data_IF_381860995354
#
_entry.id   IF_381860995354
#
_cell.length_a   1.000
_cell.length_b   1.000
_cell.length_c   1.000
_cell.angle_alpha   90.00
_cell.angle_beta   90.00
_cell.angle_gamma   90.00
#
_symmetry.space_group_name_H-M   'P 1'
#
loop_
_entity.id
_entity.type
_entity.pdbx_description
1 polymer ?
#
# COMPACT_ATOMS: atom_id res chain seq x y z
N UNK A 1 -24.33 39.99 0.31
CA UNK A 1 -25.84 39.30 -0.04
C UNK A 1 -24.97 37.82 -0.27
N UNK A 2 -25.07 37.27 0.65
CA UNK A 2 -24.79 35.68 0.56
C UNK A 2 -26.21 35.01 0.25
N UNK A 3 -26.42 34.11 -0.95
CA UNK A 3 -27.30 33.59 -0.87
C UNK A 3 -26.99 31.78 -0.70
N UNK A 4 -27.58 31.55 0.47
CA UNK A 4 -27.31 30.10 0.71
C UNK A 4 -28.88 29.69 -0.30
N UNK A 5 -28.00 28.39 -0.49
CA UNK A 5 -28.89 26.98 -1.54
C UNK A 5 -28.89 26.01 -0.49
N UNK A 6 -29.99 25.47 0.00
CA UNK A 6 -29.90 24.13 1.06
C UNK A 6 -30.94 23.13 -0.24
N UNK A 7 -29.85 22.26 -0.76
CA UNK A 7 -30.74 21.23 -1.47
C UNK A 7 -30.79 19.96 -0.81
N UNK A 8 -32.26 19.45 -0.57
CA UNK A 8 -33.10 18.93 0.22
C UNK A 8 -33.47 17.77 -0.97
N UNK A 9 -33.08 16.15 -0.56
CA UNK A 9 -33.39 14.96 -1.61
C UNK A 9 -34.21 13.80 -0.92
N UNK A 10 -35.51 14.15 -0.94
CA UNK A 10 -36.66 13.01 -0.43
C UNK A 10 -36.23 11.45 -0.88
N UNK A 11 -36.87 10.61 -0.42
CA UNK A 11 -37.02 9.71 -0.53
C UNK A 11 -38.46 9.05 -1.29
N UNK A 12 -38.16 8.21 -2.17
CA UNK A 12 -38.58 7.60 -2.38
C UNK A 12 -39.47 6.18 -1.91
N UNK A 13 -40.16 5.45 -1.41
CA UNK A 13 -40.76 4.28 -1.09
C UNK A 13 -41.58 3.57 -1.59
N UNK A 14 -41.39 2.55 -1.54
CA UNK A 14 -42.60 1.51 -2.05
C UNK A 14 -43.37 0.02 -1.77
N UNK A 15 -44.42 0.28 -1.32
CA UNK A 15 -45.07 -0.21 -0.21
C UNK A 15 -45.47 -1.42 -1.79
N UNK A 16 -46.55 -2.60 -0.69
CA UNK A 16 -46.42 -3.31 -0.10
C UNK A 16 -46.83 -4.87 -1.38
N UNK A 17 -46.61 -5.50 -0.02
CA UNK A 17 -47.55 -6.93 -0.15
C UNK A 17 -47.54 -8.08 0.90
N UNK A 18 -48.24 -8.25 1.84
CA UNK A 18 -48.22 -8.95 2.77
C UNK A 18 -48.41 -10.40 2.10
N UNK A 19 -48.35 -11.44 3.39
CA UNK A 19 -48.61 -11.66 4.95
C UNK A 19 -48.51 -13.21 4.55
N UNK A 20 -47.88 -13.64 5.98
CA UNK A 20 -48.19 -15.01 6.81
C UNK A 20 -47.68 -14.84 7.92
N UNK A 21 -47.68 -14.82 8.80
CA UNK A 21 -47.19 -15.26 10.36
C UNK A 21 -46.94 -16.59 10.50
N UNK A 22 -45.84 -17.15 10.85
CA UNK A 22 -45.77 -18.62 11.84
C UNK A 22 -44.90 -17.93 12.96
N UNK A 23 -45.29 -17.69 14.01
CA UNK A 23 -45.01 -18.07 15.58
C UNK A 23 -44.14 -19.03 16.00
N UNK A 24 -42.84 -18.86 16.21
CA UNK A 24 -42.02 -20.06 16.93
C UNK A 24 -41.51 -19.19 18.53
N UNK A 25 -41.81 -18.85 19.17
CA UNK A 25 -41.05 -18.28 20.68
C UNK A 25 -40.13 -19.54 21.02
N UNK A 26 -38.98 -19.21 21.06
CA UNK A 26 -37.87 -19.98 21.90
C UNK A 26 -36.46 -18.99 21.77
N UNK A 27 -36.21 -17.87 22.32
CA UNK A 27 -35.70 -18.09 23.80
C UNK A 27 -34.32 -17.18 23.87
N UNK A 28 -34.33 -16.15 24.32
CA UNK A 28 -33.38 -15.05 24.93
C UNK A 28 -32.53 -15.75 25.66
N UNK A 29 -31.54 -16.80 25.41
CA UNK A 29 -30.58 -16.47 26.48
C UNK A 29 -29.95 -15.75 26.56
N UNK A 30 -30.19 -15.00 27.30
CA UNK A 30 -29.70 -13.54 28.47
C UNK A 30 -28.13 -14.51 28.92
N UNK A 31 -27.41 -14.36 28.48
CA UNK A 31 -26.04 -14.42 29.20
C UNK A 31 -25.72 -13.43 30.07
N UNK A 32 -26.40 -14.17 31.61
CA UNK A 32 -26.35 -14.12 32.36
C UNK A 32 -24.81 -13.64 32.54
N UNK A 33 -23.87 -12.57 32.41
CA UNK A 33 -22.95 -12.60 33.17
C UNK A 33 -23.07 -12.32 34.47
N UNK A 34 -22.94 -13.73 35.02
CA UNK A 34 -22.17 -14.04 36.42
C UNK A 34 -20.99 -13.13 36.36
N UNK A 35 -21.25 -12.15 37.23
CA UNK A 35 -20.06 -11.49 37.77
C UNK A 35 -19.89 -12.08 39.06
N UNK A 36 -19.37 -13.45 39.05
CA UNK A 36 -18.85 -14.79 40.03
C UNK A 36 -18.06 -13.52 40.83
N UNK A 37 -17.92 -12.95 41.66
CA UNK A 37 -17.35 -11.88 42.91
C UNK A 37 -16.55 -12.75 42.89
N UNK A 38 -14.82 -12.45 43.53
CA UNK A 38 -14.24 -13.38 43.66
C UNK A 38 -14.63 -13.59 45.17
N UNK A 39 -14.28 -15.34 46.12
CA UNK A 39 -14.85 -15.29 47.34
C UNK A 39 -13.68 -14.10 47.78
N UNK A 40 -13.81 -12.98 48.33
CA UNK A 40 -13.54 -12.16 49.48
C UNK A 40 -13.70 -12.74 50.97
N UNK A 41 -13.32 -13.48 51.05
CA UNK A 41 -13.99 -14.27 52.76
C UNK A 41 -13.27 -12.79 53.04
N UNK A 42 -14.17 -12.68 54.38
CA UNK A 42 -13.50 -11.91 55.81
C UNK A 42 -12.65 -12.71 56.49
N UNK A 43 -11.33 -12.19 56.53
CA UNK A 43 -9.93 -12.89 56.85
C UNK A 43 -10.55 -13.08 58.60
N UNK A 44 -12.03 -12.80 59.15
CA UNK A 44 -11.71 -13.12 60.34
C UNK A 44 -12.56 -14.51 60.27
N UNK A 45 -13.36 -14.68 59.05
CA UNK A 45 -13.94 -16.07 59.16
C UNK A 45 -12.91 -17.44 58.48
N UNK A 46 -11.82 -16.88 58.13
CA UNK A 46 -11.23 -17.76 57.40
C UNK A 46 -10.39 -18.63 58.96
N UNK A 47 -10.21 -17.23 59.90
CA UNK A 47 -9.20 -17.82 60.88
C UNK A 47 -10.29 -18.44 62.00
N UNK A 48 -11.49 -18.24 62.04
CA UNK A 48 -12.16 -19.28 63.20
C UNK A 48 -12.56 -20.65 62.22
N UNK A 49 -12.14 -20.80 60.79
CA UNK A 49 -12.27 -22.32 60.62
C UNK A 49 -11.33 -23.33 61.03
N UNK A 50 -11.66 -24.52 60.97
CA UNK A 50 -10.92 -25.88 61.72
C UNK A 50 -9.74 -25.76 60.36
N UNK A 51 -8.31 -26.79 60.79
CA UNK A 51 -7.51 -26.95 60.11
C UNK A 51 -8.05 -27.59 58.70
N UNK A 52 -8.99 -28.62 58.67
CA UNK A 52 -9.55 -29.28 57.79
C UNK A 52 -10.32 -28.42 56.84
N UNK A 53 -10.88 -27.49 57.55
CA UNK A 53 -12.31 -26.14 56.63
C UNK A 53 -11.31 -25.44 55.71
N UNK A 54 -10.30 -25.12 56.83
CA UNK A 54 -9.30 -24.49 55.43
C UNK A 54 -8.03 -24.62 54.41
N UNK A 55 -8.00 -25.84 54.68
CA UNK A 55 -7.54 -26.66 53.27
C UNK A 55 -8.23 -27.04 52.64
N UNK A 56 -9.78 -27.15 52.87
CA UNK A 56 -11.12 -27.56 51.95
C UNK A 56 -11.10 -26.52 51.06
N UNK A 57 -11.39 -24.79 51.36
CA UNK A 57 -11.38 -23.56 51.28
C UNK A 57 -10.28 -23.86 50.24
N UNK A 58 -9.70 -23.46 50.59
CA UNK A 58 -7.46 -23.32 49.61
C UNK A 58 -7.86 -24.10 48.24
N UNK A 59 -9.04 -25.35 48.29
CA UNK A 59 -8.87 -26.26 47.44
C UNK A 59 -9.81 -26.00 46.30
N UNK A 60 -10.82 -25.34 47.07
CA UNK A 60 -12.20 -24.98 46.23
C UNK A 60 -11.52 -23.53 45.49
N UNK A 61 -11.00 -22.35 45.89
CA UNK A 61 -10.54 -21.29 45.67
C UNK A 61 -10.04 -21.63 44.16
N UNK A 62 -8.75 -23.00 44.71
CA UNK A 62 -7.86 -23.09 43.81
C UNK A 62 -8.68 -23.98 42.19
N UNK A 63 -9.63 -24.93 42.78
CA UNK A 63 -10.56 -25.18 41.57
C UNK A 63 -11.33 -23.98 40.93
N UNK A 64 -11.68 -23.24 41.24
CA UNK A 64 -12.29 -22.07 41.04
C UNK A 64 -11.56 -21.36 40.18
N UNK A 65 -10.24 -21.32 40.43
CA UNK A 65 -9.05 -20.91 39.66
C UNK A 65 -8.97 -21.19 38.30
N UNK A 66 -8.88 -22.34 38.68
CA UNK A 66 -8.63 -23.64 37.36
C UNK A 66 -9.64 -23.69 36.44
N UNK A 67 -10.85 -23.33 37.17
CA UNK A 67 -12.22 -23.77 36.80
C UNK A 67 -12.26 -22.21 35.43
N UNK A 68 -12.00 -20.84 35.83
CA UNK A 68 -11.78 -19.92 35.33
C UNK A 68 -10.68 -20.01 34.00
N UNK A 69 -9.37 -20.26 34.25
CA UNK A 69 -8.56 -20.28 33.89
C UNK A 69 -8.42 -21.40 32.70
N UNK A 70 -9.32 -22.77 32.69
CA UNK A 70 -9.54 -23.17 31.83
C UNK A 70 -10.70 -22.65 30.95
N UNK A 71 -11.94 -22.26 31.46
CA UNK A 71 -12.57 -21.45 30.58
C UNK A 71 -11.86 -20.40 29.81
N UNK A 72 -11.17 -19.72 30.27
CA UNK A 72 -10.25 -18.53 29.20
C UNK A 72 -9.67 -19.10 28.05
N UNK A 73 -8.73 -20.17 28.37
CA UNK A 73 -8.66 -20.76 27.51
C UNK A 73 -9.15 -22.03 26.37
N UNK A 74 -10.34 -22.01 26.78
CA UNK A 74 -11.73 -22.41 25.93
C UNK A 74 -12.37 -21.43 25.02
N UNK A 75 -12.72 -20.37 25.42
CA UNK A 75 -12.64 -19.14 24.99
C UNK A 75 -11.70 -18.60 23.99
N UNK A 76 -10.18 -18.73 24.35
CA UNK A 76 -9.34 -18.41 23.30
C UNK A 76 -9.14 -19.26 22.52
N UNK A 77 -9.56 -20.16 22.86
CA UNK A 77 -9.27 -21.69 21.63
C UNK A 77 -10.24 -21.62 20.73
N UNK A 78 -11.70 -21.51 21.18
CA UNK A 78 -12.82 -21.10 20.29
C UNK A 78 -12.52 -19.87 19.30
N UNK A 79 -12.22 -18.66 19.94
CA UNK A 79 -11.66 -17.47 19.19
C UNK A 79 -10.58 -17.48 18.03
N UNK A 80 -9.25 -18.69 18.41
CA UNK A 80 -8.75 -18.72 17.57
C UNK A 80 -9.07 -19.73 16.67
N UNK A 81 -10.45 -20.45 16.79
CA UNK A 81 -10.76 -21.59 15.87
C UNK A 81 -11.71 -20.94 15.21
N UNK A 82 -12.71 -19.82 15.54
CA UNK A 82 -13.87 -19.17 14.92
C UNK A 82 -13.18 -17.74 13.97
N UNK A 83 -11.85 -17.45 14.91
CA UNK A 83 -10.75 -16.68 13.67
C UNK A 83 -11.18 -16.87 12.45
N UNK A 84 -11.48 -16.72 11.28
CA UNK A 84 -11.39 -16.97 9.69
C UNK A 84 -9.54 -17.11 9.55
N UNK A 85 -9.73 -18.22 8.97
CA UNK A 85 -8.14 -18.91 8.75
C UNK A 85 -7.73 -17.50 7.72
N UNK A 86 -6.89 -16.86 8.80
CA UNK A 86 -6.38 -15.86 8.16
C UNK A 86 -5.00 -16.23 6.85
N UNK A 87 -5.15 -16.20 5.65
CA UNK A 87 -4.33 -16.15 4.61
C UNK A 87 -3.18 -15.81 5.08
N UNK A 88 -1.89 -16.60 4.77
CA UNK A 88 -0.36 -16.22 5.01
C UNK A 88 -0.65 -14.80 4.55
N UNK A 89 -0.45 -13.95 5.22
CA UNK A 89 0.00 -12.43 4.77
C UNK A 89 -1.50 -11.37 5.09
N UNK A 90 -1.01 -10.85 6.25
CA UNK A 90 -1.83 -10.12 7.11
C UNK A 90 -2.26 -8.83 5.84
N UNK A 91 -3.69 -8.72 5.32
CA UNK A 91 -3.85 -8.18 4.33
C UNK A 91 -3.45 -6.78 4.43
N UNK A 92 -2.81 -5.99 3.76
CA UNK A 92 -2.49 -4.68 3.88
C UNK A 92 -3.59 -3.73 4.47
N UNK A 93 -4.99 -3.51 4.03
CA UNK A 93 -5.65 -3.55 4.97
C UNK A 93 -5.84 -3.73 6.21
N UNK A 94 -5.98 -4.66 7.10
CA UNK A 94 -6.09 -4.93 8.32
C UNK A 94 -4.74 -3.59 8.87
N UNK A 95 -3.69 -4.11 8.48
CA UNK A 95 -2.43 -2.95 9.05
C UNK A 95 -2.70 -1.64 8.85
N UNK A 96 -3.28 -0.81 7.76
CA UNK A 96 -3.91 0.35 7.75
C UNK A 96 -4.53 0.53 9.10
N UNK A 97 -5.88 -0.53 9.11
CA UNK A 97 -6.99 -0.04 9.77
C UNK A 97 -6.77 -0.15 11.42
N UNK A 98 -5.97 -0.82 11.95
CA UNK A 98 -5.07 -1.38 13.24
C UNK A 98 -4.07 0.60 13.23
N UNK A 99 -3.33 0.82 12.28
CA UNK A 99 -2.65 1.82 12.14
C UNK A 99 -3.78 3.23 12.64
N UNK A 100 -4.80 3.25 11.56
CA UNK A 100 -5.86 4.12 11.96
C UNK A 100 -6.52 4.09 13.60
N UNK A 101 -7.01 2.84 13.73
CA UNK A 101 -7.03 2.68 15.36
C UNK A 101 -6.09 3.25 16.26
N UNK A 102 -5.20 3.15 16.22
CA UNK A 102 -3.86 3.63 17.20
C UNK A 102 -4.01 5.26 16.89
N UNK A 103 -3.71 5.63 15.68
CA UNK A 103 -3.82 7.19 15.62
C UNK A 103 -5.30 7.73 16.20
N UNK A 104 -6.21 6.94 15.87
CA UNK A 104 -7.26 7.37 16.96
C UNK A 104 -7.62 7.56 18.02
N UNK A 105 -6.87 6.22 18.67
CA UNK A 105 -7.21 6.57 19.98
C UNK A 105 -5.86 7.48 20.69
N UNK A 106 -4.91 7.79 19.87
CA UNK A 106 -3.74 8.51 19.87
C UNK A 106 -4.68 9.88 20.00
N UNK A 107 -5.30 10.34 19.35
CA UNK A 107 -6.06 11.43 19.24
C UNK A 107 -6.84 11.74 20.32
N UNK A 108 -7.84 10.86 20.67
CA UNK A 108 -8.49 10.95 21.48
C UNK A 108 -8.37 10.80 22.99
N UNK A 109 -7.12 10.28 22.69
CA UNK A 109 -6.26 10.43 24.29
C UNK A 109 -5.87 11.65 24.37
N UNK A 110 -5.10 13.03 23.50
CA UNK A 110 -5.12 14.07 23.25
C UNK A 110 -6.45 14.91 23.71
N UNK A 111 -7.42 14.90 23.00
CA UNK A 111 -8.94 15.41 23.11
C UNK A 111 -8.64 16.02 21.41
N UNK A 112 -7.58 15.95 20.34
CA UNK A 112 -7.73 16.32 19.45
C UNK A 112 -8.98 15.49 18.32
N UNK A 113 -9.46 16.41 17.67
CA UNK A 113 -10.09 15.91 16.85
C UNK A 113 -9.93 15.18 14.96
N UNK A 114 -10.13 13.74 14.70
CA UNK A 114 -9.26 13.77 13.60
C UNK A 114 -8.87 14.48 12.70
N UNK A 115 -9.12 15.26 12.00
CA UNK A 115 -9.27 16.31 11.24
C UNK A 115 -7.83 16.79 11.52
N UNK A 116 -7.26 16.96 13.08
CA UNK A 116 -6.17 17.27 13.39
C UNK A 116 -4.96 16.55 13.29
N UNK A 117 -5.19 15.99 12.56
CA UNK A 117 -4.09 14.45 13.09
C UNK A 117 -2.62 15.11 13.14
N UNK A 118 -2.90 16.07 12.03
CA UNK A 118 -1.37 16.27 11.29
C UNK A 118 -0.82 17.07 12.68
N UNK A 119 -1.51 17.77 13.79
CA UNK A 119 -0.58 17.86 15.40
C UNK A 119 0.02 17.37 15.68
N UNK A 120 0.05 15.84 15.43
CA UNK A 120 0.85 14.48 16.52
C UNK A 120 2.29 14.55 15.52
N UNK A 121 2.30 14.90 14.65
CA UNK A 121 3.61 14.91 13.46
C UNK A 121 4.38 15.89 13.94
N UNK A 122 5.94 15.68 14.28
CA UNK A 122 7.31 16.69 14.20
C UNK A 122 7.26 17.61 13.11
N UNK A 123 7.93 18.29 13.50
CA UNK A 123 8.26 19.31 12.46
C UNK A 123 9.31 18.81 11.10
N UNK A 124 10.32 17.53 11.50
CA UNK A 124 10.85 17.16 10.99
C UNK A 124 10.14 15.61 10.25
N UNK A 125 9.35 15.39 11.00
CA UNK A 125 8.40 13.71 10.27
C UNK A 125 7.09 14.43 9.14
N UNK A 126 6.92 15.52 9.32
CA UNK A 126 6.26 15.95 8.60
C UNK A 126 6.62 17.01 7.44
N UNK A 127 8.16 17.12 7.39
CA UNK A 127 8.67 17.77 6.45
C UNK A 127 9.42 16.49 5.40
N UNK A 128 9.70 15.22 6.19
CA UNK A 128 10.17 13.74 4.95
C UNK A 128 8.72 13.56 4.52
N UNK A 129 7.41 13.58 5.19
CA UNK A 129 6.52 13.30 4.59
C UNK A 129 6.30 13.94 3.20
N UNK A 130 5.97 15.31 3.60
CA UNK A 130 6.44 16.08 2.04
C UNK A 130 7.26 16.02 0.89
N UNK A 131 8.86 15.69 1.44
CA UNK A 131 9.95 15.81 1.01
C UNK A 131 9.61 13.97 0.00
N UNK A 132 8.69 13.17 0.63
CA UNK A 132 8.60 12.15 -0.44
C UNK A 132 7.57 12.06 -1.02
N UNK A 133 6.58 13.20 -0.83
CA UNK A 133 5.45 13.66 -1.80
C UNK A 133 6.03 14.53 -2.77
N UNK A 134 7.03 15.10 -2.58
CA UNK A 134 6.98 15.72 -3.81
C UNK A 134 7.91 15.16 -4.51
N UNK A 135 7.13 14.99 -5.81
CA UNK A 135 7.21 14.20 -7.35
C UNK A 135 7.98 15.40 -8.09
N UNK A 136 9.46 14.75 -8.57
CA UNK A 136 10.56 15.46 -9.33
C UNK A 136 10.08 15.29 -10.43
N UNK A 137 9.75 16.73 -11.33
CA UNK A 137 8.89 16.80 -12.88
C UNK A 137 9.84 15.78 -13.71
N UNK A 138 9.05 14.95 -14.39
CA UNK A 138 9.32 13.96 -15.28
C UNK A 138 10.20 15.37 -16.41
N UNK A 139 11.35 14.39 -16.86
CA UNK A 139 12.33 15.37 -17.59
C UNK A 139 11.24 15.38 -19.14
N UNK A 140 11.19 16.27 -19.47
CA UNK A 140 10.41 16.47 -21.02
C UNK A 140 10.75 16.81 -22.12
N UNK A 141 10.08 16.20 -23.36
CA UNK A 141 10.82 16.63 -24.53
C UNK A 141 11.92 16.14 -25.03
N UNK A 142 12.94 17.04 -25.47
CA UNK A 142 14.74 17.03 -25.66
C UNK A 142 15.20 16.67 -24.30
N UNK A 143 14.56 17.14 -23.10
CA UNK A 143 15.41 16.95 -21.67
C UNK A 143 15.84 15.52 -21.29
N UNK A 144 15.18 14.68 -21.85
CA UNK A 144 15.13 13.11 -21.73
C UNK A 144 16.77 12.43 -22.06
N UNK A 145 17.31 13.45 -22.98
CA UNK A 145 18.84 13.08 -23.91
C UNK A 145 19.74 13.70 -22.94
N UNK A 146 19.58 14.75 -21.76
CA UNK A 146 20.46 15.40 -21.24
C UNK A 146 21.71 14.53 -20.34
N UNK A 147 22.81 15.18 -20.28
CA UNK A 147 23.82 14.54 -19.52
C UNK A 147 23.35 14.35 -18.01
N UNK A 148 22.55 15.08 -17.58
CA UNK A 148 21.48 14.71 -15.94
C UNK A 148 20.97 13.61 -15.75
N UNK A 149 20.08 13.40 -17.09
CA UNK A 149 19.35 12.48 -16.97
C UNK A 149 20.56 11.00 -17.51
N UNK A 150 20.81 11.35 -18.16
CA UNK A 150 22.08 10.09 -18.20
C UNK A 150 22.77 9.45 -16.93
N UNK A 151 23.18 10.66 -16.21
CA UNK A 151 23.63 10.38 -14.51
C UNK A 151 22.35 9.99 -13.75
N UNK A 152 21.34 10.35 -14.14
CA UNK A 152 20.15 10.11 -13.13
C UNK A 152 19.81 8.50 -13.83
N UNK A 153 19.89 7.98 -14.85
CA UNK A 153 19.99 6.84 -15.56
C UNK A 153 21.24 5.80 -14.89
N UNK A 154 22.04 6.00 -14.61
CA UNK A 154 23.25 5.36 -14.26
C UNK A 154 23.09 5.56 -12.85
N UNK A 155 22.80 6.20 -12.27
CA UNK A 155 22.84 6.95 -10.16
C UNK A 155 21.51 5.27 -10.41
N UNK A 156 20.67 5.61 -11.09
CA UNK A 156 19.60 4.19 -10.94
C UNK A 156 20.23 2.51 -11.00
N UNK A 157 20.29 2.63 -12.17
CA UNK A 157 21.41 0.99 -12.45
C UNK A 157 22.39 0.62 -11.31
N UNK A 158 23.32 1.19 -10.48
CA UNK A 158 24.36 1.05 -10.23
C UNK A 158 23.46 1.09 -8.56
N UNK A 159 22.23 1.51 -8.08
CA UNK A 159 21.43 0.72 -7.22
C UNK A 159 20.92 -0.44 -6.83
N UNK A 160 20.42 -0.98 -8.43
CA UNK A 160 20.46 -2.52 -8.81
C UNK A 160 21.13 -3.51 -9.26
N UNK A 161 22.54 -3.36 -9.02
CA UNK A 161 23.35 -3.98 -9.06
C UNK A 161 23.43 -4.91 -7.64
N UNK A 162 23.63 -5.91 -7.70
CA UNK A 162 23.82 -6.49 -6.44
C UNK A 162 25.37 -6.63 -5.69
N UNK A 163 26.09 -5.91 -4.84
CA UNK A 163 27.44 -6.56 -4.37
C UNK A 163 27.21 -6.96 -3.22
N UNK A 164 28.13 -8.49 -3.08
CA UNK A 164 28.63 -8.89 -1.78
C UNK A 164 29.89 -8.39 -1.55
N UNK A 165 29.58 -8.39 0.45
CA UNK A 165 31.28 -8.04 0.62
C UNK A 165 31.96 -9.47 0.69
N UNK A 166 31.51 -10.51 0.66
CA UNK A 166 32.43 -11.89 0.94
C UNK A 166 32.60 -12.03 -1.02
N UNK A 167 32.14 -11.68 -2.02
CA UNK A 167 32.80 -12.11 -3.41
C UNK A 167 33.79 -10.61 -3.46
N UNK A 168 33.81 -9.63 -3.10
CA UNK A 168 34.79 -8.78 -2.72
C UNK A 168 36.20 -8.76 -2.01
N UNK A 169 35.97 -9.66 -0.55
CA UNK A 169 36.78 -9.75 0.08
C UNK A 169 37.48 -10.59 -0.54
N UNK A 170 36.75 -12.12 -1.21
CA UNK A 170 37.38 -12.88 -2.17
C UNK A 170 38.68 -12.89 -3.37
N UNK A 171 37.78 -11.97 -3.97
CA UNK A 171 38.85 -11.38 -5.23
C UNK A 171 39.37 -10.39 -5.09
N UNK A 172 39.74 -9.64 -3.70
CA UNK A 172 41.03 -8.86 -3.19
C UNK A 172 42.12 -10.24 -2.68
N UNK A 173 41.57 -11.18 -1.90
CA UNK A 173 42.77 -11.87 -1.68
C UNK A 173 43.18 -12.65 -2.31
N UNK A 174 42.84 -12.68 -3.91
CA UNK A 174 43.36 -13.93 -5.08
C UNK A 174 44.03 -13.14 -6.19
N UNK A 175 43.71 -11.44 -5.72
CA UNK A 175 44.71 -10.57 -6.50
C UNK A 175 45.57 -9.74 -5.75
N UNK A 176 46.81 -10.05 -6.30
CA UNK A 176 48.14 -9.29 -5.15
C UNK A 176 48.03 -7.65 -5.57
N UNK A 177 47.71 -7.71 -6.82
CA UNK A 177 47.54 -6.38 -7.51
C UNK A 177 45.95 -5.82 -7.35
N UNK A 178 45.22 -6.01 -6.52
CA UNK A 178 44.06 -6.12 -6.61
C UNK A 178 43.56 -3.96 -6.62
N UNK A 179 45.10 -3.33 -6.18
CA UNK A 179 44.43 -2.18 -5.88
C UNK A 179 45.04 -1.34 -6.92
N UNK A 180 45.05 -1.78 -8.57
CA UNK A 180 45.99 -1.09 -9.49
C UNK A 180 46.31 0.68 -9.54
N UNK A 181 47.39 0.71 -9.78
CA UNK A 181 47.77 2.04 -9.90
C UNK A 181 47.86 2.24 -11.46
N UNK A 182 47.95 3.60 -11.92
CA UNK A 182 47.98 4.09 -13.45
C UNK A 182 49.00 3.29 -13.84
N UNK A 183 50.46 2.83 -13.52
CA UNK A 183 51.40 2.01 -13.94
C UNK A 183 51.40 0.86 -13.55
N UNK A 184 50.27 0.15 -13.47
CA UNK A 184 50.03 -1.45 -13.64
C UNK A 184 49.81 -1.95 -14.84
N UNK A 185 50.72 -3.44 -15.20
CA UNK A 185 51.04 -3.55 -16.57
C UNK A 185 50.28 -4.80 -16.89
N UNK A 186 48.87 -5.06 -16.20
CA UNK A 186 47.70 -5.52 -16.31
C UNK A 186 46.53 -5.02 -16.87
N UNK A 187 46.42 -3.86 -17.80
CA UNK A 187 46.07 -3.69 -18.90
C UNK A 187 46.04 -4.49 -19.85
N UNK A 188 44.68 -5.22 -20.81
CA UNK A 188 45.01 -5.76 -21.98
C UNK A 188 44.64 -7.26 -21.44
N UNK A 189 44.91 -7.42 -20.21
CA UNK A 189 44.87 -8.84 -19.91
C UNK A 189 43.01 -9.02 -19.80
N UNK A 190 42.72 -10.47 -20.79
CA UNK A 190 40.85 -10.65 -19.82
C UNK A 190 41.59 -11.03 -18.19
N UNK A 191 40.06 -10.29 -17.61
CA UNK A 191 40.29 -11.10 -15.82
C UNK A 191 39.38 -11.93 -16.14
N UNK A 192 39.87 -13.20 -15.25
CA UNK A 192 39.01 -14.37 -14.94
C UNK A 192 37.52 -14.06 -14.22
N UNK A 193 36.59 -13.60 -15.05
CA UNK A 193 35.42 -13.67 -14.58
C UNK A 193 34.65 -14.80 -14.39
N UNK A 194 34.00 -15.06 -12.80
CA UNK A 194 33.41 -16.22 -13.23
C UNK A 194 31.75 -15.80 -13.81
N UNK A 195 31.48 -16.85 -14.27
CA UNK A 195 30.07 -17.18 -15.49
C UNK A 195 28.94 -16.55 -14.65
N UNK A 196 28.72 -16.72 -13.83
CA UNK A 196 27.73 -15.91 -12.63
C UNK A 196 27.51 -14.29 -12.83
N UNK A 197 28.50 -13.73 -12.68
CA UNK A 197 28.45 -12.57 -12.81
C UNK A 197 28.46 -12.26 -14.00
N UNK A 198 28.70 -12.79 -15.59
CA UNK A 198 28.31 -12.33 -16.80
C UNK A 198 27.13 -12.37 -17.07
N UNK A 199 26.56 -13.84 -16.34
CA UNK A 199 24.76 -13.78 -16.57
C UNK A 199 24.05 -12.80 -15.71
N UNK A 200 24.81 -12.37 -14.59
CA UNK A 200 24.23 -11.14 -14.40
C UNK A 200 23.68 -10.09 -15.57
N UNK A 201 25.55 -9.55 -15.88
CA UNK A 201 25.59 -8.59 -16.69
C UNK A 201 24.48 -8.65 -17.86
N UNK A 202 24.59 -9.41 -18.28
CA UNK A 202 23.72 -10.27 -19.42
C UNK A 202 21.93 -10.31 -18.87
N UNK A 203 21.79 -10.13 -18.16
CA UNK A 203 20.00 -9.99 -17.40
C UNK A 203 19.79 -8.54 -17.34
N UNK A 204 21.14 -7.52 -16.44
CA UNK A 204 20.84 -6.04 -17.14
C UNK A 204 20.50 -5.48 -18.11
N UNK A 205 21.36 -6.35 -19.38
CA UNK A 205 21.53 -5.59 -20.43
C UNK A 205 20.27 -5.86 -21.00
N UNK A 206 19.33 -7.32 -21.18
CA UNK A 206 18.27 -7.56 -21.57
C UNK A 206 17.22 -6.74 -20.83
N UNK A 207 17.67 -6.27 -19.72
CA UNK A 207 16.35 -5.38 -18.88
C UNK A 207 16.35 -4.16 -19.45
N UNK A 208 17.34 -3.58 -19.04
CA UNK A 208 18.18 -2.27 -20.27
C UNK A 208 17.04 -2.41 -21.60
N UNK A 209 17.34 -3.26 -22.84
CA UNK A 209 16.95 -3.43 -23.90
C UNK A 209 15.24 -3.44 -23.88
N UNK A 210 14.37 -4.08 -22.90
CA UNK A 210 13.19 -3.96 -22.74
C UNK A 210 12.46 -2.72 -22.00
N UNK A 211 13.31 -2.15 -21.24
CA UNK A 211 13.06 -0.99 -20.70
C UNK A 211 13.03 0.05 -21.94
N UNK A 212 14.44 0.11 -22.76
CA UNK A 212 14.10 0.82 -23.82
C UNK A 212 12.80 0.47 -24.94
N UNK A 213 12.86 -0.61 -25.70
CA UNK A 213 11.54 -0.78 -26.20
C UNK A 213 10.38 -0.71 -25.70
N UNK A 214 9.90 -0.56 -24.61
CA UNK A 214 8.50 0.09 -23.90
C UNK A 214 8.89 1.71 -23.98
N UNK A 215 10.27 2.78 -24.34
CA UNK A 215 10.25 3.48 -24.03
C UNK A 215 8.55 4.32 -25.18
N UNK A 216 9.27 3.96 -26.09
CA UNK A 216 7.63 4.57 -27.00
C UNK A 216 6.34 3.72 -26.74
N UNK A 217 5.40 4.21 -25.89
CA UNK A 217 4.30 3.63 -26.11
C UNK A 217 3.12 3.38 -27.24
N UNK A 218 2.79 2.99 -27.79
CA UNK A 218 2.16 3.13 -28.93
C UNK A 218 0.34 3.59 -28.22
N UNK A 219 -0.10 4.45 -28.72
CA UNK A 219 -1.30 5.24 -28.01
C UNK A 219 -2.46 3.93 -28.55
N UNK A 220 -3.39 4.05 -27.64
CA UNK A 220 -4.69 2.97 -28.29
C UNK A 220 -5.26 3.61 -29.57
N UNK A 221 -5.49 2.46 -30.19
CA UNK A 221 -6.82 3.07 -31.07
C UNK A 221 -8.22 3.39 -30.22
N UNK A 222 -9.18 3.94 -31.13
CA UNK A 222 -9.98 4.65 -30.14
C UNK A 222 -10.95 4.23 -31.95
N UNK A 223 -12.03 3.18 -31.48
CA UNK A 223 -12.95 3.53 -33.13
C UNK A 223 -14.00 4.83 -33.13
N UNK A 224 -14.27 5.26 -32.25
CA UNK A 224 -15.19 6.23 -32.31
C UNK A 224 -14.99 7.08 -33.02
N UNK A 225 -13.18 7.44 -33.34
CA UNK A 225 -12.86 8.55 -33.63
C UNK A 225 -12.56 8.61 -35.47
N UNK A 226 -13.35 9.60 -35.50
CA UNK A 226 -13.02 9.85 -37.43
C UNK A 226 -12.08 9.04 -37.74
N UNK A 227 -12.30 8.20 -38.87
CA UNK A 227 -10.96 8.11 -39.75
C UNK A 227 -10.58 8.97 -40.76
N UNK A 228 -9.59 9.90 -40.58
CA UNK A 228 -9.00 10.89 -41.68
C UNK A 228 -8.19 10.82 -42.69
N UNK A 229 -7.89 8.86 -42.61
CA UNK A 229 -6.29 8.31 -42.90
C UNK A 229 -6.66 7.03 -43.77
N UNK A 230 -5.98 6.54 -45.11
CA UNK A 230 -6.23 5.41 -46.17
C UNK A 230 -5.54 4.46 -45.26
N UNK A 231 -4.48 5.17 -44.73
CA UNK A 231 -3.14 4.14 -44.45
C UNK A 231 -2.56 4.23 -43.36
N UNK A 232 -1.40 3.82 -42.29
CA UNK A 232 -0.87 3.71 -41.04
C UNK A 232 0.22 4.75 -41.66
N UNK A 233 0.95 4.70 -42.56
CA UNK A 233 1.87 5.90 -43.14
C UNK A 233 0.79 7.39 -42.94
N UNK A 234 0.07 7.87 -43.30
CA UNK A 234 -0.95 8.93 -44.06
C UNK A 234 -1.42 9.16 -42.09
N UNK A 235 -1.81 8.01 -41.29
CA UNK A 235 -2.20 8.29 -40.15
C UNK A 235 -1.03 8.61 -39.42
N UNK A 236 0.09 8.37 -39.36
CA UNK A 236 1.02 9.00 -39.01
C UNK A 236 1.54 10.91 -39.25
N UNK A 237 1.12 10.94 -40.62
CA UNK A 237 1.34 12.52 -41.37
C UNK A 237 0.61 12.86 -40.87
N UNK A 238 -0.54 12.63 -41.17
CA UNK A 238 -2.06 13.84 -40.34
C UNK A 238 -1.53 13.78 -38.91
N UNK A 239 -1.26 12.63 -38.14
CA UNK A 239 -1.52 13.26 -36.57
C UNK A 239 0.20 14.19 -36.29
N UNK A 240 1.10 14.32 -37.62
CA UNK A 240 2.20 15.16 -37.52
C UNK A 240 1.80 16.69 -37.61
N UNK A 241 0.76 16.41 -38.45
CA UNK A 241 0.35 17.65 -39.54
C UNK A 241 -0.41 18.43 -37.94
N UNK A 242 -1.59 17.91 -37.64
CA UNK A 242 -2.20 17.80 -36.48
C UNK A 242 -1.43 18.50 -35.10
N UNK A 243 -0.41 17.75 -34.56
CA UNK A 243 0.68 18.29 -33.48
C UNK A 243 0.99 19.64 -33.89
N UNK A 244 1.28 20.18 -35.31
CA UNK A 244 2.42 21.11 -35.24
C UNK A 244 1.22 21.96 -35.66
N UNK A 245 -0.17 22.02 -36.13
CA UNK A 245 -0.34 22.98 -37.29
C UNK A 245 -1.97 22.99 -36.33
N UNK A 246 -2.68 21.96 -36.20
CA UNK A 246 -3.67 21.59 -35.22
C UNK A 246 -4.33 23.05 -33.71
N UNK A 247 -3.37 23.36 -33.58
CA UNK A 247 -3.30 24.73 -32.68
C UNK A 247 -3.93 25.98 -33.09
N UNK A 248 -3.45 26.18 -34.45
CA UNK A 248 -3.78 27.60 -35.67
C UNK A 248 -5.10 26.56 -36.66
N UNK A 249 -5.17 25.26 -36.76
CA UNK A 249 -6.48 25.25 -37.42
C UNK A 249 -7.93 24.87 -36.87
N UNK A 250 -7.72 25.42 -35.53
CA UNK A 250 -9.16 24.84 -34.53
C UNK A 250 -10.15 24.99 -35.20
N UNK A 251 -10.17 26.76 -35.62
CA UNK A 251 -11.23 27.71 -36.62
C UNK A 251 -11.73 26.93 -37.58
N UNK A 252 -11.24 26.74 -38.49
CA UNK A 252 -10.75 26.04 -39.90
C UNK A 252 -11.61 24.50 -40.12
N UNK A 253 -11.36 24.24 -38.66
CA UNK A 253 -12.25 22.66 -38.25
C UNK A 253 -13.24 22.87 -38.13
N UNK A 254 -13.82 23.53 -37.13
CA UNK A 254 -14.96 23.70 -36.12
C UNK A 254 -15.97 24.52 -37.64
N UNK A 255 -15.59 25.25 -38.72
CA UNK A 255 -16.07 25.74 -39.63
C UNK A 255 -16.51 24.58 -40.49
N UNK A 256 -15.58 23.54 -40.63
CA UNK A 256 -15.75 22.63 -42.07
C UNK A 256 -17.28 21.36 -40.40
N UNK A 257 -16.89 21.08 -39.61
CA UNK A 257 -18.05 20.41 -38.98
C UNK A 257 -19.11 21.18 -38.61
N UNK A 258 -19.25 22.87 -39.08
CA UNK A 258 -20.31 23.27 -38.82
C UNK A 258 -21.15 23.01 -40.48
N UNK A 259 -20.60 23.06 -41.48
CA UNK A 259 -21.05 22.78 -43.09
C UNK A 259 -20.38 24.01 -43.80
N UNK A 260 -18.96 24.74 -43.37
CA UNK A 260 -19.05 26.08 -43.73
C UNK A 260 -19.06 27.34 -44.05
N UNK A 261 -20.47 27.32 -42.54
CA UNK A 261 -20.68 28.34 -42.60
C UNK A 261 -19.91 29.65 -41.93
N UNK A 262 -19.47 30.78 -42.10
CA UNK A 262 -18.54 31.75 -41.37
C UNK A 262 -19.50 31.89 -39.83
N UNK A 263 -18.46 32.50 -38.87
CA UNK A 263 -18.98 32.78 -37.49
C UNK A 263 -19.66 34.33 -37.71
N UNK A 264 -20.82 34.42 -37.09
CA UNK A 264 -21.31 35.85 -36.80
C UNK A 264 -20.65 36.46 -35.93
#
# INVERSE_FOLDING_TARGET
MAVDGEGHTEKHGQTDDGTLKESSETGDNEKVKEEEAEPTLDPESYAKMTPMQKRMFDLQLKLNAARKANGREVDAERKRAEAPVESRGVSKKKWFEEKQKQLEKRLEFNGLDPSKAYMLDTQDAAEEKYKKWEKKPAPFGWDVFNQRSLYNAYKKRTKHIPYSMEDYMKAKESDPDFFRDGSSLQYGKAPDIPDANVDKMVAELEDRESKRKSFSRRRRYHEEKDIDSINDRNEHFNRKIERAFGKYTVEIKNNLERGTALPD
#
